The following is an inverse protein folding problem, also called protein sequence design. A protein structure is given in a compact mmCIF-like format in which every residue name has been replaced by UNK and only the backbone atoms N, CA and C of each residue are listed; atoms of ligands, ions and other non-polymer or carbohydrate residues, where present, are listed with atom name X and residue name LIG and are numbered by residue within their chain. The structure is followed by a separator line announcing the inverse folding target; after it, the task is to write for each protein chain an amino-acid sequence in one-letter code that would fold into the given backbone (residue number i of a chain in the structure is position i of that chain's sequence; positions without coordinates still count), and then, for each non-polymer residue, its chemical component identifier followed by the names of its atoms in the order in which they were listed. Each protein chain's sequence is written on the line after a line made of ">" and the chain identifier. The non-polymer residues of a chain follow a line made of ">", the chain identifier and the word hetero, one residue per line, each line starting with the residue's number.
data_IF_158906205729
#
_entry.id   IF_158906205729
#
_cell.length_a   1.000
_cell.length_b   1.000
_cell.length_c   1.000
_cell.angle_alpha   90.00
_cell.angle_beta   90.00
_cell.angle_gamma   90.00
#
_symmetry.space_group_name_H-M   'P 1'
#
loop_
_entity.id
_entity.type
_entity.pdbx_description
1 polymer ?
#
# COMPACT_ATOMS: atom_id res chain seq x y z
N UNK A 1 15.57 11.91 -24.78
CA UNK A 1 15.30 12.59 -23.57
C UNK A 1 15.82 11.26 -22.72
N UNK A 2 16.97 11.85 -21.74
CA UNK A 2 17.62 11.24 -20.76
C UNK A 2 17.01 11.36 -19.03
N UNK A 3 15.97 10.23 -19.08
CA UNK A 3 15.60 9.79 -17.36
C UNK A 3 16.01 9.54 -16.26
N UNK A 4 16.16 9.96 -15.59
CA UNK A 4 16.80 8.99 -13.93
C UNK A 4 15.95 8.47 -13.52
N UNK A 5 15.67 7.44 -13.04
CA UNK A 5 14.77 6.37 -12.04
C UNK A 5 16.13 5.75 -11.25
N UNK A 6 15.31 4.98 -9.64
CA UNK A 6 15.57 4.72 -9.31
C UNK A 6 14.46 3.38 -8.39
N UNK A 7 15.24 2.31 -8.69
CA UNK A 7 13.96 1.33 -7.82
C UNK A 7 14.50 0.89 -5.90
N UNK A 8 13.06 0.78 -5.06
CA UNK A 8 13.24 0.94 -4.37
C UNK A 8 12.36 -0.37 -3.65
N UNK A 9 12.70 -1.18 -2.85
CA UNK A 9 12.05 -2.15 -2.02
C UNK A 9 11.20 -1.41 -0.80
N UNK A 10 10.21 -1.47 -1.08
CA UNK A 10 9.29 -0.60 -0.10
C UNK A 10 8.66 -1.73 0.82
N UNK A 11 8.34 -1.07 2.03
CA UNK A 11 8.35 -2.33 3.73
C UNK A 11 9.24 -3.14 3.95
N UNK A 12 10.71 -2.83 3.48
CA UNK A 12 11.22 -3.72 4.05
C UNK A 12 12.68 -3.06 4.24
N UNK A 13 13.79 -3.37 5.23
CA UNK A 13 14.91 -2.98 6.08
C UNK A 13 15.66 -4.05 5.43
N UNK A 14 15.61 -4.74 4.06
CA UNK A 14 16.88 -5.45 3.38
C UNK A 14 16.42 -5.36 2.11
N UNK A 15 17.49 -5.75 1.37
CA UNK A 15 16.89 -6.29 -0.28
C UNK A 15 16.57 -8.05 -0.29
N UNK A 16 15.52 -7.09 -1.56
CA UNK A 16 14.90 -8.35 -1.74
C UNK A 16 13.18 -8.93 -1.32
N UNK A 17 13.33 -8.25 -0.20
CA UNK A 17 12.14 -7.87 0.58
C UNK A 17 11.18 -7.23 -0.13
N UNK A 18 9.66 -6.29 0.70
CA UNK A 18 8.99 -5.55 0.48
C UNK A 18 7.96 -5.38 -1.17
N UNK A 19 7.66 -4.70 -1.17
CA UNK A 19 7.20 -4.06 -3.08
C UNK A 19 7.96 -3.73 -3.36
N UNK A 20 7.90 -4.06 -4.88
CA UNK A 20 9.18 -3.41 -5.40
C UNK A 20 8.45 -1.88 -6.09
N UNK A 21 9.21 -1.06 -6.45
CA UNK A 21 8.60 0.19 -7.02
C UNK A 21 10.21 0.75 -7.41
N UNK A 22 9.68 1.57 -8.79
CA UNK A 22 10.14 2.11 -9.99
C UNK A 22 9.77 4.04 -9.71
N UNK A 23 10.92 4.48 -9.43
CA UNK A 23 10.36 5.67 -9.33
C UNK A 23 10.97 6.74 -10.28
N UNK A 24 10.71 7.26 -11.60
CA UNK A 24 11.09 8.38 -12.18
C UNK A 24 11.25 9.59 -12.10
N UNK A 25 12.76 10.15 -11.45
CA UNK A 25 12.58 11.65 -11.07
C UNK A 25 12.89 13.21 -11.26
N UNK A 26 12.58 12.60 -12.78
CA UNK A 26 12.74 13.98 -14.01
C UNK A 26 11.55 13.67 -14.92
N UNK A 27 10.44 13.67 -14.08
CA UNK A 27 9.51 13.09 -15.70
C UNK A 27 8.41 14.35 -16.19
N UNK A 28 9.26 15.60 -15.89
CA UNK A 28 8.78 16.92 -16.83
C UNK A 28 8.78 16.38 -18.21
N UNK A 29 7.83 16.54 -19.17
CA UNK A 29 7.57 17.08 -20.02
C UNK A 29 7.10 15.43 -20.76
N UNK A 30 6.71 13.98 -20.41
CA UNK A 30 6.63 12.87 -20.70
C UNK A 30 5.02 13.41 -21.00
N UNK A 31 4.51 12.63 -21.85
CA UNK A 31 2.89 12.70 -22.21
C UNK A 31 2.49 10.89 -21.15
N UNK A 32 1.03 11.46 -20.83
CA UNK A 32 0.50 9.91 -20.29
C UNK A 32 1.01 8.32 -21.01
N UNK A 33 0.88 8.72 -22.11
CA UNK A 33 1.08 7.58 -22.88
C UNK A 33 2.72 7.26 -22.70
N UNK A 34 3.78 7.90 -22.42
CA UNK A 34 5.04 7.66 -22.13
C UNK A 34 5.13 7.16 -20.71
N UNK A 35 4.60 7.89 -20.12
CA UNK A 35 4.86 7.39 -18.63
C UNK A 35 3.88 5.40 -18.16
N UNK A 36 2.91 5.37 -18.98
CA UNK A 36 2.29 3.76 -19.38
C UNK A 36 3.19 3.35 -19.75
N UNK A 37 3.58 3.40 -20.68
CA UNK A 37 4.14 2.34 -21.48
C UNK A 37 5.88 2.02 -21.21
N UNK A 38 6.50 3.65 -20.18
CA UNK A 38 7.45 3.24 -19.08
C UNK A 38 7.25 2.33 -17.69
N UNK A 39 5.79 2.07 -17.28
CA UNK A 39 5.40 1.58 -16.55
C UNK A 39 5.56 0.32 -16.74
N UNK A 40 4.82 -0.17 -18.07
CA UNK A 40 4.88 -1.53 -18.69
C UNK A 40 5.64 -1.92 -18.73
N UNK A 41 7.31 -1.53 -19.03
CA UNK A 41 7.89 -1.42 -19.55
C UNK A 41 8.89 -1.89 -18.01
N UNK A 42 8.62 -1.40 -17.32
CA UNK A 42 9.33 -1.73 -15.60
C UNK A 42 8.64 -3.33 -15.01
N UNK A 43 7.34 -3.36 -15.58
CA UNK A 43 6.77 -4.65 -15.55
C UNK A 43 6.83 -4.97 -13.76
N UNK A 44 6.83 -3.49 -12.95
CA UNK A 44 6.67 -3.66 -11.28
C UNK A 44 5.19 -3.69 -11.00
N UNK A 45 4.86 -3.67 -10.00
CA UNK A 45 3.45 -3.29 -9.14
C UNK A 45 2.88 -2.19 -9.77
N UNK A 46 4.04 -0.91 -9.54
CA UNK A 46 3.59 0.23 -9.71
C UNK A 46 5.17 1.23 -10.04
N UNK A 47 4.58 2.09 -10.94
CA UNK A 47 5.71 3.46 -11.31
C UNK A 47 5.79 4.49 -10.84
N UNK A 48 6.47 5.46 -10.40
CA UNK A 48 5.98 6.52 -10.12
C UNK A 48 6.86 7.79 -11.01
N UNK A 49 6.19 8.37 -11.44
CA UNK A 49 6.65 9.46 -12.11
C UNK A 49 6.81 11.26 -11.19
N UNK A 50 7.72 11.88 -10.71
CA UNK A 50 7.67 12.56 -10.13
C UNK A 50 8.07 14.38 -11.12
N UNK A 51 7.21 15.08 -11.35
CA UNK A 51 6.88 16.14 -11.61
C UNK A 51 6.75 17.43 -11.05
N UNK A 52 7.35 18.58 -11.38
CA UNK A 52 7.30 19.97 -10.52
C UNK A 52 6.07 20.06 -10.09
N UNK A 53 5.80 20.12 -8.80
CA UNK A 53 4.77 20.49 -8.39
C UNK A 53 3.70 22.12 -8.56
N UNK A 54 2.90 21.88 -8.83
CA UNK A 54 1.60 23.30 -9.20
C UNK A 54 1.67 24.50 -8.11
N UNK A 55 1.74 24.15 -6.99
CA UNK A 55 1.94 24.82 -5.54
C UNK A 55 3.10 24.48 -5.46
N UNK A 56 4.10 25.63 -5.48
CA UNK A 56 5.64 25.73 -4.61
C UNK A 56 5.44 25.38 -2.80
N UNK A 57 4.36 25.89 -2.52
CA UNK A 57 4.68 25.05 -1.47
C UNK A 57 4.81 23.71 -0.91
N UNK A 58 4.23 22.80 -1.79
CA UNK A 58 4.12 21.64 -2.10
C UNK A 58 6.04 21.16 -2.68
N UNK A 59 6.07 19.49 -2.40
CA UNK A 59 7.06 18.92 -2.80
C UNK A 59 7.59 18.25 -3.62
N UNK A 60 6.30 18.20 -4.90
CA UNK A 60 6.22 17.26 -6.31
C UNK A 60 5.19 17.35 -6.53
N UNK A 61 4.37 17.45 -7.77
CA UNK A 61 2.97 16.29 -7.99
C UNK A 61 3.84 15.03 -8.32
N UNK A 62 2.94 13.70 -8.08
CA UNK A 62 3.53 12.57 -8.55
C UNK A 62 2.57 11.88 -9.02
N UNK A 63 2.51 11.19 -10.66
CA UNK A 63 1.72 9.99 -11.60
C UNK A 63 2.12 8.93 -10.40
N UNK A 64 0.92 8.23 -10.43
CA UNK A 64 1.21 6.60 -10.06
C UNK A 64 0.95 5.55 -11.28
N UNK A 65 1.49 4.91 -12.30
CA UNK A 65 0.88 4.01 -13.13
C UNK A 65 0.88 2.43 -12.87
N UNK A 66 0.14 1.48 -12.87
CA UNK A 66 0.43 0.11 -12.87
C UNK A 66 1.22 0.18 -14.44
N UNK A 67 1.19 -1.52 -14.55
CA UNK A 67 1.68 -1.50 -16.48
C UNK A 67 0.32 -1.56 -17.07
N UNK A 68 -0.76 -1.28 -16.76
CA UNK A 68 -1.81 -1.18 -17.72
C UNK A 68 -3.02 -0.08 -17.11
N UNK A 69 -2.40 0.74 -16.21
CA UNK A 69 -3.87 2.16 -16.23
C UNK A 69 -2.82 2.91 -14.91
N UNK A 70 -2.91 4.69 -15.19
CA UNK A 70 -2.91 5.07 -14.08
C UNK A 70 -3.55 5.11 -12.72
N UNK A 71 -3.45 5.39 -11.79
CA UNK A 71 -4.09 5.13 -10.80
C UNK A 71 -4.13 6.34 -10.14
N UNK A 72 -5.08 7.23 -9.15
CA UNK A 72 -5.34 8.62 -8.61
C UNK A 72 -4.37 8.54 -7.56
N UNK A 73 -4.13 6.72 -6.49
CA UNK A 73 -3.19 6.98 -5.39
C UNK A 73 -3.11 5.86 -5.42
N UNK A 74 -1.96 5.20 -4.79
CA UNK A 74 -1.49 4.22 -3.61
C UNK A 74 -0.47 4.15 -2.76
N UNK A 75 -0.77 3.45 -1.64
CA UNK A 75 0.05 3.57 -0.27
C UNK A 75 1.31 3.20 -1.02
N UNK A 76 2.29 2.07 -1.13
CA UNK A 76 3.34 1.75 -1.16
C UNK A 76 4.18 2.85 -2.26
N UNK A 77 3.62 3.11 -3.71
CA UNK A 77 4.47 4.12 -4.27
C UNK A 77 4.49 5.57 -3.33
N UNK A 78 3.83 5.52 -3.05
CA UNK A 78 4.27 6.91 -2.18
C UNK A 78 5.21 7.27 -1.05
N UNK A 79 4.87 6.20 -0.20
CA UNK A 79 5.88 5.85 0.75
C UNK A 79 7.55 5.55 -0.06
N UNK A 80 7.81 4.63 -1.00
CA UNK A 80 8.86 4.92 -1.70
C UNK A 80 9.08 5.87 -2.84
N UNK A 81 8.28 6.85 -3.55
CA UNK A 81 8.70 7.99 -3.49
C UNK A 81 9.18 9.29 -2.93
N UNK A 82 8.97 9.00 -1.46
CA UNK A 82 9.51 10.07 -0.08
C UNK A 82 10.24 9.76 0.45
N UNK A 83 10.67 8.31 0.39
CA UNK A 83 12.15 8.06 0.53
C UNK A 83 13.25 7.98 -0.28
N UNK A 84 13.23 8.27 -1.61
CA UNK A 84 13.99 8.43 -2.71
C UNK A 84 14.03 9.96 -2.38
N UNK A 85 12.85 10.95 -3.10
CA UNK A 85 13.31 12.13 -2.63
C UNK A 85 13.83 12.50 -1.79
N UNK A 86 13.39 12.19 -0.74
CA UNK A 86 14.45 12.34 0.89
C UNK A 86 15.98 11.61 1.15
N UNK A 87 16.55 10.57 0.19
CA UNK A 87 17.39 10.00 0.15
C UNK A 87 18.36 11.67 -0.95
N UNK A 88 17.91 11.48 -2.31
CA UNK A 88 17.89 12.38 -3.12
C UNK A 88 18.77 13.95 -2.54
N UNK A 89 17.73 14.37 -1.65
CA UNK A 89 18.05 15.61 -0.61
C UNK A 89 17.39 16.75 -1.73
N UNK A 90 16.99 16.90 -3.01
CA UNK A 90 16.34 17.44 -3.59
C UNK A 90 15.41 17.23 -4.54
N UNK A 91 14.22 18.31 -4.99
CA UNK A 91 13.32 17.46 -5.78
C UNK A 91 13.31 18.93 -6.95
N UNK A 92 13.55 18.54 -8.45
CA UNK A 92 13.47 20.00 -9.26
C UNK A 92 14.20 20.86 -8.96
N UNK A 93 15.68 20.88 -8.26
CA UNK A 93 16.26 21.76 -7.63
C UNK A 93 16.29 22.72 -6.22
N UNK A 94 14.91 22.36 -5.87
CA UNK A 94 14.90 22.41 -4.45
C UNK A 94 14.73 21.87 -3.48
N UNK A 95 15.61 22.09 -2.04
CA UNK A 95 15.86 21.24 -1.21
C UNK A 95 14.91 20.66 -0.55
N UNK A 96 14.99 19.60 -0.27
CA UNK A 96 14.36 18.18 0.70
C UNK A 96 14.76 18.14 1.68
N UNK A 97 14.50 19.25 2.55
CA UNK A 97 15.64 19.55 3.97
C UNK A 97 14.51 19.22 5.79
N UNK A 98 13.62 19.34 5.33
CA UNK A 98 11.86 18.90 6.61
C UNK A 98 12.01 17.30 6.82
N UNK A 99 11.10 16.72 7.45
CA UNK A 99 10.60 15.82 7.85
C UNK A 99 8.91 15.75 7.56
N UNK A 100 8.37 16.19 6.35
CA UNK A 100 7.72 16.10 5.67
C UNK A 100 7.55 16.70 4.11
N UNK A 101 6.88 15.67 3.48
CA UNK A 101 6.60 16.34 2.17
C UNK A 101 5.03 16.04 2.37
N UNK A 102 4.82 17.08 0.65
CA UNK A 102 3.67 16.98 0.16
C UNK A 102 3.50 16.30 -1.03
N UNK A 103 2.40 15.59 -1.66
CA UNK A 103 2.81 15.57 -3.08
C UNK A 103 1.11 15.49 -3.66
N UNK A 104 1.14 16.40 -4.47
CA UNK A 104 0.01 16.85 -5.88
C UNK A 104 -0.47 15.07 -6.21
N UNK A 105 -1.49 14.86 -5.86
CA UNK A 105 -2.25 13.81 -6.47
C UNK A 105 -3.20 13.61 -6.96
N UNK A 106 -3.97 12.43 -8.36
CA UNK A 106 -5.19 12.96 -8.30
C UNK A 106 -5.93 12.72 -7.71
N UNK A 107 -6.22 12.09 -6.59
CA UNK A 107 -6.68 12.03 -5.48
C UNK A 107 -6.80 12.99 -4.66
N UNK A 108 -5.44 14.04 -4.65
CA UNK A 108 -5.46 15.31 -3.70
C UNK A 108 -4.07 15.29 -3.27
N UNK A 109 -4.03 16.11 -2.24
CA UNK A 109 -2.50 15.91 -1.37
C UNK A 109 -2.84 14.90 -0.06
N UNK A 110 -1.51 14.32 -0.90
CA UNK A 110 -0.49 12.99 0.34
C UNK A 110 0.40 13.63 0.91
N UNK A 111 0.20 13.52 2.41
CA UNK A 111 1.02 14.12 3.17
C UNK A 111 2.27 13.03 3.87
N UNK A 112 3.28 13.54 3.47
CA UNK A 112 4.32 12.09 4.26
C UNK A 112 5.16 13.07 5.47
N UNK A 113 5.29 11.67 6.37
CA UNK A 113 6.41 12.26 7.17
C UNK A 113 7.73 10.98 7.02
N UNK A 114 8.77 11.52 7.51
CA UNK A 114 9.99 10.91 7.19
C UNK A 114 11.09 10.42 8.76
N UNK A 115 11.13 9.43 8.72
CA UNK A 115 11.79 8.82 9.56
C UNK A 115 13.29 9.10 9.53
N UNK A 116 14.63 10.04 10.24
CA UNK A 116 15.44 9.47 9.54
C UNK A 116 16.26 9.15 11.03
N UNK A 117 17.52 8.28 10.47
CA UNK A 117 18.58 8.26 11.56
C UNK A 117 20.18 8.51 11.17
N UNK A 118 20.89 9.40 12.21
CA UNK A 118 22.26 9.74 11.63
C UNK A 118 21.71 10.39 10.35
N UNK A 119 20.30 11.72 10.24
CA UNK A 119 20.38 12.34 8.77
C UNK A 119 19.65 11.71 7.62
N UNK A 120 20.14 10.73 7.63
CA UNK A 120 19.59 9.67 6.45
C UNK A 120 18.17 9.39 6.41
N UNK A 121 17.09 9.61 5.56
CA UNK A 121 15.83 8.73 5.49
C UNK A 121 15.79 7.52 5.50
N UNK A 122 14.66 6.66 6.29
CA UNK A 122 15.12 5.52 6.73
C UNK A 122 13.95 4.41 6.24
N UNK A 123 12.82 5.92 6.48
CA UNK A 123 11.19 4.96 6.68
C UNK A 123 10.26 5.99 6.59
N UNK A 124 9.00 5.99 6.03
CA UNK A 124 8.50 7.03 5.63
C UNK A 124 6.64 7.14 6.06
N UNK A 125 6.14 7.45 6.53
CA UNK A 125 4.84 7.51 6.70
C UNK A 125 3.76 8.60 5.92
N UNK A 126 2.77 7.74 5.43
CA UNK A 126 0.95 8.36 5.20
C UNK A 126 0.51 8.33 5.82
N UNK A 127 -0.38 9.56 6.07
CA UNK A 127 -1.63 9.43 6.37
C UNK A 127 -2.74 9.57 5.11
N UNK A 128 -3.72 8.14 5.49
CA UNK A 128 -4.69 8.17 4.29
C UNK A 128 -5.90 9.53 4.04
N UNK A 129 -5.67 9.72 2.94
CA UNK A 129 -6.05 11.13 2.13
C UNK A 129 -7.60 10.82 2.41
N UNK A 130 -8.47 9.50 2.48
CA UNK A 130 -9.80 9.36 2.75
C UNK A 130 -10.58 8.94 4.15
N UNK A 131 -11.22 9.28 5.22
CA UNK A 131 -11.73 8.64 5.85
C UNK A 131 -12.01 7.51 5.43
N UNK A 132 -12.14 6.48 6.71
CA UNK A 132 -12.23 4.88 7.02
C UNK A 132 -13.94 5.16 6.27
N UNK A 133 -13.81 4.21 5.47
CA UNK A 133 -15.55 3.92 4.88
C UNK A 133 -15.59 2.10 5.51
N UNK A 134 -16.78 1.67 5.75
CA UNK A 134 -17.32 0.35 5.73
C UNK A 134 -18.67 0.13 4.85
N UNK A 135 -18.62 -1.30 4.33
CA UNK A 135 -18.85 -1.45 3.61
C UNK A 135 -20.13 -2.65 3.74
N UNK A 136 -20.65 -3.19 2.61
CA UNK A 136 -21.22 -4.02 2.72
C UNK A 136 -20.33 -5.86 3.39
N UNK A 137 -21.16 -6.57 3.94
CA UNK A 137 -20.72 -7.62 4.50
C UNK A 137 -20.93 -9.38 3.85
N UNK A 138 -19.89 -10.10 3.77
CA UNK A 138 -20.27 -11.13 2.77
C UNK A 138 -19.75 -11.90 3.48
N UNK A 139 -20.22 -13.70 2.99
CA UNK A 139 -20.42 -14.70 3.70
C UNK A 139 -19.23 -15.34 4.28
N UNK A 140 -19.00 -16.27 5.27
CA UNK A 140 -17.64 -17.48 5.22
C UNK A 140 -17.41 -18.34 4.56
N UNK A 141 -18.64 -18.34 3.51
CA UNK A 141 -18.65 -19.20 2.64
C UNK A 141 -18.25 -18.87 0.89
N UNK A 142 -18.00 -17.33 0.97
CA UNK A 142 -17.77 -16.89 0.06
C UNK A 142 -16.72 -16.49 -0.06
N UNK A 143 -15.66 -16.37 1.11
CA UNK A 143 -14.52 -15.76 1.41
C UNK A 143 -13.72 -17.38 1.40
N UNK A 144 -14.27 -18.40 1.83
CA UNK A 144 -13.50 -19.89 1.86
C UNK A 144 -13.55 -20.64 0.06
N UNK A 145 -14.95 -20.47 -0.28
CA UNK A 145 -14.86 -20.47 -1.98
C UNK A 145 -13.89 -19.47 -2.68
N UNK A 146 -13.73 -18.47 -2.37
CA UNK A 146 -12.57 -17.49 -3.15
C UNK A 146 -10.99 -17.30 -2.85
N UNK A 147 -11.01 -18.02 -1.88
CA UNK A 147 -9.56 -17.96 -1.12
C UNK A 147 -9.21 -19.72 -0.98
N UNK A 148 -9.85 -20.81 -1.79
CA UNK A 148 -9.22 -22.31 -1.08
C UNK A 148 -9.57 -22.49 -0.25
N UNK A 149 -10.08 -21.99 0.82
CA UNK A 149 -10.34 -22.50 2.38
C UNK A 149 -11.77 -23.17 2.54
N UNK A 150 -11.79 -23.64 3.75
CA UNK A 150 -13.18 -23.79 4.39
C UNK A 150 -13.80 -22.74 5.01
N UNK A 151 -15.06 -22.84 5.01
CA UNK A 151 -16.10 -21.56 5.99
C UNK A 151 -15.15 -21.75 7.21
N UNK A 152 -14.97 -22.91 8.45
CA UNK A 152 -14.41 -23.46 9.50
C UNK A 152 -13.17 -22.15 9.22
N UNK A 153 -12.40 -22.16 8.75
CA UNK A 153 -11.30 -21.45 9.06
C UNK A 153 -11.41 -19.90 8.68
N UNK A 154 -12.64 -19.07 8.49
CA UNK A 154 -13.15 -17.90 8.69
C UNK A 154 -13.53 -17.80 9.84
N UNK A 155 -12.47 -16.24 10.41
CA UNK A 155 -13.32 -16.00 11.82
C UNK A 155 -14.45 -14.76 11.55
N UNK A 156 -15.30 -14.87 12.70
CA UNK A 156 -16.15 -13.91 12.82
C UNK A 156 -16.56 -13.67 13.83
N UNK A 157 -16.21 -13.66 15.02
CA UNK A 157 -16.46 -13.09 16.04
C UNK A 157 -16.00 -11.55 16.23
N UNK A 158 -14.83 -10.95 15.60
CA UNK A 158 -14.66 -9.62 15.61
C UNK A 158 -15.32 -9.21 15.08
N UNK A 159 -15.28 -9.38 13.67
CA UNK A 159 -16.44 -8.60 12.71
C UNK A 159 -16.45 -9.57 11.65
N UNK A 160 -17.97 -9.33 10.92
CA UNK A 160 -17.98 -10.43 9.74
C UNK A 160 -16.87 -10.06 8.38
N UNK A 161 -16.55 -10.96 7.76
CA UNK A 161 -15.70 -10.70 5.93
C UNK A 161 -16.45 -9.42 5.57
N UNK A 162 -16.27 -8.21 5.17
CA UNK A 162 -16.74 -7.14 4.59
C UNK A 162 -15.95 -6.47 4.03
N UNK A 163 -16.46 -4.93 3.23
CA UNK A 163 -15.50 -4.10 2.55
C UNK A 163 -15.21 -2.66 3.41
N UNK A 164 -13.99 -2.72 3.20
CA UNK A 164 -13.72 -1.44 3.77
C UNK A 164 -12.45 -0.74 3.01
N UNK A 165 -12.68 0.90 3.24
CA UNK A 165 -11.66 1.51 2.51
C UNK A 165 -11.10 2.71 2.84
N UNK A 166 -9.60 2.94 2.66
CA UNK A 166 -9.35 4.11 3.05
C UNK A 166 -8.96 5.00 1.82
N UNK A 167 -9.36 4.51 0.45
CA UNK A 167 -9.06 5.07 -0.79
C UNK A 167 -9.09 3.99 -2.37
N UNK A 168 -9.18 3.14 -1.90
CA UNK A 168 -9.30 1.53 -2.57
C UNK A 168 -9.72 0.66 -1.71
N UNK A 169 -10.96 0.15 -1.78
CA UNK A 169 -12.06 -0.90 -1.54
C UNK A 169 -11.32 -1.89 -1.76
N UNK A 170 -11.69 -3.08 -0.46
CA UNK A 170 -11.28 -4.30 -0.48
C UNK A 170 -11.69 -4.81 0.50
N UNK A 171 -12.15 -6.32 0.28
CA UNK A 171 -12.56 -7.46 1.28
C UNK A 171 -11.48 -8.06 2.04
N UNK A 172 -12.11 -7.35 3.80
CA UNK A 172 -11.80 -7.92 4.90
C UNK A 172 -11.44 -9.13 5.69
N UNK A 173 -11.38 -10.46 5.64
CA UNK A 173 -11.49 -11.69 6.39
C UNK A 173 -10.50 -11.69 7.57
N UNK A 174 -11.13 -11.87 8.62
CA UNK A 174 -10.11 -12.46 9.58
C UNK A 174 -10.28 -14.18 9.75
N UNK A 175 -8.54 -14.57 9.37
CA UNK A 175 -8.93 -16.55 9.38
C UNK A 175 -8.41 -16.56 11.32
N UNK A 176 -8.46 -17.76 11.51
CA UNK A 176 -8.56 -18.33 13.03
C UNK A 176 -7.05 -18.72 13.16
N UNK A 177 -6.26 -18.84 11.77
CA UNK A 177 -5.33 -19.45 12.33
C UNK A 177 -3.97 -18.97 11.12
N UNK A 178 -2.60 -19.26 11.45
CA UNK A 178 -1.65 -18.90 10.49
C UNK A 178 -1.73 -20.21 9.36
N UNK A 179 -1.80 -21.38 9.99
CA UNK A 179 -2.00 -22.36 9.05
C UNK A 179 -2.99 -22.07 7.48
N UNK A 180 -4.36 -21.63 7.81
CA UNK A 180 -5.09 -21.24 7.17
C UNK A 180 -4.88 -20.23 5.90
N UNK A 181 -4.03 -18.93 6.78
CA UNK A 181 -3.23 -18.09 5.90
C UNK A 181 -2.87 -18.19 5.20
N UNK A 182 -1.35 -19.12 5.38
CA UNK A 182 -0.87 -20.32 4.30
C UNK A 182 -1.30 -20.64 3.74
N UNK A 183 -2.41 -21.64 3.37
CA UNK A 183 -2.72 -22.44 2.79
C UNK A 183 -3.43 -21.66 1.68
N UNK A 184 -4.32 -20.41 1.89
CA UNK A 184 -5.25 -19.61 0.48
C UNK A 184 -4.55 -19.39 -0.38
N UNK A 185 -5.47 -19.81 -1.12
CA UNK A 185 -5.21 -19.48 -2.89
C UNK A 185 -6.17 -18.81 -3.28
N UNK A 186 -5.91 -17.61 -4.38
CA UNK A 186 -7.14 -17.27 -5.02
C UNK A 186 -7.71 -18.21 -6.60
N UNK A 187 -9.07 -18.29 -6.00
CA UNK A 187 -9.84 -19.11 -7.04
C UNK A 187 -10.55 -17.60 -8.59
N UNK A 188 -9.37 -17.97 -9.73
CA UNK A 188 -10.48 -16.48 -10.29
C UNK A 188 -11.81 -17.04 -10.94
N UNK A 189 -11.76 -17.71 -11.18
CA UNK A 189 -13.31 -18.44 -11.43
C UNK A 189 -14.51 -17.95 -10.45
N UNK A 190 -14.06 -17.92 -9.06
CA UNK A 190 -14.66 -17.04 -8.36
C UNK A 190 -14.94 -15.80 -7.85
N UNK A 191 -14.06 -15.31 -7.90
CA UNK A 191 -13.38 -13.91 -8.13
C UNK A 191 -14.62 -12.99 -9.73
N UNK A 192 -14.28 -13.75 -10.46
CA UNK A 192 -15.07 -13.43 -11.60
C UNK A 192 -16.29 -12.98 -11.74
N UNK A 193 -17.18 -14.16 -11.25
CA UNK A 193 -18.62 -14.29 -10.81
C UNK A 193 -19.04 -13.32 -9.90
N UNK A 194 -18.23 -13.59 -8.32
CA UNK A 194 -18.97 -13.24 -7.47
C UNK A 194 -18.50 -11.52 -7.12
N UNK A 195 -17.17 -11.94 -7.48
CA UNK A 195 -16.85 -10.07 -7.03
C UNK A 195 -16.30 -9.29 -8.12
N UNK A 196 -16.87 -8.05 -8.18
CA UNK A 196 -16.98 -7.45 -9.39
C UNK A 196 -15.95 -6.44 -9.24
N UNK A 197 -15.42 -6.04 -10.68
CA UNK A 197 -13.63 -5.08 -9.96
C UNK A 197 -14.71 -3.38 -9.86
N UNK A 198 -15.39 -3.07 -9.77
CA UNK A 198 -16.19 -1.73 -9.38
C UNK A 198 -16.66 -2.14 -7.79
N UNK A 199 -17.16 -3.22 -7.51
CA UNK A 199 -17.10 -3.40 -5.48
C UNK A 199 -15.69 -3.70 -4.90
N UNK A 200 -14.98 -4.08 -5.51
CA UNK A 200 -13.45 -4.45 -4.58
C UNK A 200 -12.19 -4.14 -5.09
N UNK A 201 -11.34 -3.98 -5.04
CA UNK A 201 -9.94 -4.62 -5.88
C UNK A 201 -9.51 -5.69 -5.39
N UNK A 202 -9.86 -6.12 -3.84
CA UNK A 202 -9.31 -7.60 -4.06
C UNK A 202 -9.76 -8.43 -2.61
N UNK A 203 -9.06 -9.25 -2.34
CA UNK A 203 -9.58 -9.71 -0.72
C UNK A 203 -8.08 -9.56 0.21
N UNK A 204 -8.39 -8.90 1.01
CA UNK A 204 -7.50 -8.82 2.06
C UNK A 204 -7.53 -9.99 3.19
N UNK A 205 -6.82 -11.14 3.61
CA UNK A 205 -7.07 -12.25 4.64
C UNK A 205 -5.93 -11.32 5.88
N UNK A 206 -6.53 -11.44 6.94
CA UNK A 206 -5.25 -11.27 7.76
C UNK A 206 -6.13 -12.50 9.35
N UNK A 207 -4.98 -12.67 9.93
CA UNK A 207 -4.41 -13.11 11.34
C UNK A 207 -4.03 -12.39 12.16
N UNK A 208 -4.72 -12.45 13.50
CA UNK A 208 -4.01 -11.42 14.56
C UNK A 208 -3.08 -12.73 15.59
N UNK A 209 -2.24 -12.96 15.02
CA UNK A 209 -1.22 -13.73 15.53
C UNK A 209 0.34 -12.94 15.74
N UNK A 210 0.76 -13.48 17.32
CA UNK A 210 1.64 -12.26 17.51
C UNK A 210 2.75 -13.10 17.22
N UNK A 211 4.31 -12.83 16.13
CA UNK A 211 5.21 -13.72 16.08
C UNK A 211 6.18 -12.99 15.91
N UNK A 212 7.46 -12.79 16.97
CA UNK A 212 7.93 -12.02 17.53
C UNK A 212 7.84 -10.48 17.31
N UNK A 213 7.96 -9.67 16.78
CA UNK A 213 7.20 -8.61 16.46
C UNK A 213 6.63 -8.15 15.75
N UNK A 214 6.13 -9.17 14.90
CA UNK A 214 4.78 -8.30 13.89
C UNK A 214 3.42 -8.92 14.90
N UNK A 215 2.58 -8.04 14.97
CA UNK A 215 1.28 -8.63 15.40
C UNK A 215 0.04 -9.05 14.84
N UNK A 216 0.22 -8.70 13.35
CA UNK A 216 -0.84 -9.55 12.04
C UNK A 216 -0.28 -9.95 11.15
N UNK A 217 -0.47 -10.95 10.65
CA UNK A 217 0.01 -11.50 9.17
C UNK A 217 -1.09 -11.26 8.15
N UNK A 218 -0.68 -11.03 6.63
CA UNK A 218 -2.20 -11.20 6.38
C UNK A 218 -0.97 -11.26 4.87
N UNK A 219 -2.00 -11.79 3.56
CA UNK A 219 -1.83 -11.53 2.14
C UNK A 219 -3.21 -10.91 1.38
N UNK A 220 -3.03 -10.38 0.13
CA UNK A 220 -3.62 -9.77 -0.86
C UNK A 220 -3.60 -10.64 -1.79
N UNK A 221 -5.22 -10.95 -2.29
CA UNK A 221 -5.03 -11.47 -3.55
C UNK A 221 -6.40 -10.60 -4.41
N UNK A 222 -5.76 -9.94 -5.68
CA UNK A 222 -6.07 -8.94 -6.53
C UNK A 222 -6.19 -9.83 -8.34
N UNK A 223 -6.54 -10.99 -8.32
CA UNK A 223 -6.95 -11.73 -9.70
C UNK A 223 -7.04 -10.87 -11.22
N UNK A 224 -8.41 -10.14 -10.75
CA UNK A 224 -9.04 -8.64 -11.48
C UNK A 224 -8.57 -8.21 -11.87
N UNK A 225 -7.46 -7.77 -11.16
CA UNK A 225 -6.11 -6.89 -11.72
C UNK A 225 -5.15 -7.00 -12.37
N UNK A 226 -5.07 -8.36 -12.86
CA UNK A 226 -3.79 -8.81 -12.72
C UNK A 226 -2.48 -9.15 -11.61
N UNK A 227 -2.91 -9.07 -10.34
CA UNK A 227 -1.99 -9.50 -9.35
C UNK A 227 -2.51 -10.37 -8.44
N UNK A 228 -1.98 -11.77 -9.31
CA UNK A 228 -2.75 -12.74 -8.27
C UNK A 228 -2.07 -12.40 -6.90
N UNK A 229 -1.11 -12.37 -6.22
CA UNK A 229 -1.19 -11.99 -5.01
C UNK A 229 -0.20 -10.32 -4.85
N UNK A 230 -0.43 -9.80 -3.99
CA UNK A 230 0.31 -8.69 -3.91
C UNK A 230 1.55 -8.77 -2.74
N UNK A 231 2.89 -8.13 -2.51
CA UNK A 231 3.99 -8.85 -1.32
C UNK A 231 3.79 -7.54 -0.52
N UNK A 232 3.25 -6.50 -0.52
CA UNK A 232 3.11 -5.53 0.62
C UNK A 232 2.17 -4.43 0.17
N UNK A 233 0.75 -4.31 0.50
CA UNK A 233 -0.13 -3.54 -0.26
C UNK A 233 -1.01 -2.64 0.91
N UNK A 234 -0.15 -1.22 0.88
CA UNK A 234 0.00 -0.45 2.18
C UNK A 234 -1.50 0.03 2.06
N UNK A 235 -2.47 0.32 0.82
CA UNK A 235 -3.94 0.90 1.10
C UNK A 235 -4.76 0.01 1.98
N UNK A 236 -4.78 -1.43 1.59
CA UNK A 236 -5.07 -2.29 2.62
C UNK A 236 -4.87 -2.49 3.66
N UNK A 237 -3.46 -2.34 4.25
CA UNK A 237 -3.26 -2.51 5.83
C UNK A 237 -3.20 -1.27 6.34
N UNK A 238 -3.61 0.22 5.84
CA UNK A 238 -4.35 1.27 6.28
C UNK A 238 -5.46 1.34 6.42
N UNK A 239 -6.46 0.65 5.74
CA UNK A 239 -7.74 0.48 6.18
C UNK A 239 -8.38 -0.55 7.12
N UNK A 240 -7.25 -2.03 6.89
CA UNK A 240 -7.67 -2.81 8.39
C UNK A 240 -7.23 -1.93 9.21
N UNK A 241 -6.17 -1.42 9.54
CA UNK A 241 -5.92 -0.71 11.05
C UNK A 241 -7.26 -0.21 11.57
N UNK A 242 -7.87 0.41 10.72
CA UNK A 242 -8.69 1.55 10.84
C UNK A 242 -10.55 0.62 11.07
N UNK A 243 -10.37 -0.61 10.51
CA UNK A 243 -11.04 -1.13 10.70
C UNK A 243 -11.10 -2.58 12.07
N UNK A 244 -9.55 -2.30 12.42
CA UNK A 244 -9.53 -3.06 13.65
C UNK A 244 -10.02 -2.07 15.28
N UNK A 245 -9.42 -0.97 14.49
CA UNK A 245 -9.86 0.38 15.20
C UNK A 245 -10.81 0.90 15.64
N UNK A 246 -11.77 0.79 14.90
CA UNK A 246 -13.74 0.80 14.31
C UNK A 246 -13.78 -0.29 15.82
N UNK A 247 -14.22 -1.40 15.31
CA UNK A 247 -14.26 -2.62 15.99
C UNK A 247 -14.19 -2.56 17.67
N UNK A 248 -12.93 -1.51 17.95
CA UNK A 248 -12.47 -1.73 19.89
C UNK A 248 -13.81 -0.88 20.14
N UNK A 249 -14.10 -1.80 21.45
CA UNK A 249 -15.24 -0.77 22.58
C UNK A 249 -14.81 0.61 22.84
N UNK A 250 -13.47 0.83 23.17
CA UNK A 250 -12.84 2.49 23.63
C UNK A 250 -13.56 3.40 22.79
N UNK A 251 -13.55 4.71 23.23
CA UNK A 251 -14.08 5.68 22.51
C UNK A 251 -13.10 6.67 21.72
N UNK A 252 -11.81 6.49 22.76
CA UNK A 252 -10.56 7.60 22.62
C UNK A 252 -9.55 6.22 22.19
N UNK A 253 -8.57 6.14 21.35
CA UNK A 253 -7.61 5.05 21.56
C UNK A 253 -6.57 5.31 19.79
N UNK A 254 -5.62 5.43 20.47
CA UNK A 254 -5.04 5.42 19.43
C UNK A 254 -3.98 3.41 19.11
N UNK A 255 -4.57 2.64 18.04
CA UNK A 255 -3.88 1.60 17.50
C UNK A 255 -3.08 1.80 17.08
N UNK A 256 -1.62 0.89 17.17
CA UNK A 256 -0.38 1.10 16.31
C UNK A 256 -0.24 -1.13 16.33
N UNK A 257 0.00 -1.42 15.05
CA UNK A 257 0.53 -2.45 14.99
C UNK A 257 1.75 -2.58 13.75
N UNK A 258 2.43 -3.58 14.15
CA UNK A 258 3.28 -4.09 12.77
C UNK A 258 2.55 -5.25 12.13
N UNK A 259 2.67 -5.01 10.63
CA UNK A 259 1.96 -6.02 10.19
C UNK A 259 2.89 -6.77 9.20
N UNK A 260 3.03 -8.18 9.22
CA UNK A 260 3.92 -8.75 7.98
C UNK A 260 3.12 -9.07 6.82
N UNK A 261 3.57 -9.37 5.76
CA UNK A 261 3.03 -9.09 4.72
C UNK A 261 3.87 -10.03 2.96
N UNK A 262 3.34 -10.70 2.57
CA UNK A 262 4.55 -11.36 1.48
C UNK A 262 5.40 -12.87 1.95
N UNK A 263 5.79 -12.97 3.07
CA UNK A 263 6.31 -14.12 3.67
C UNK A 263 6.67 -15.51 2.79
N UNK A 264 5.30 -15.98 2.55
CA UNK A 264 4.62 -16.98 2.15
C UNK A 264 5.13 -16.54 0.30
N UNK A 265 5.13 -15.36 0.03
CA UNK A 265 5.14 -15.16 -1.62
C UNK A 265 7.23 -15.68 -1.74
N UNK A 266 7.91 -15.25 -0.51
CA UNK A 266 9.59 -14.82 -0.61
C UNK A 266 9.54 -13.74 -0.21
N UNK A 267 8.99 -12.38 -0.66
CA UNK A 267 9.11 -11.32 -0.40
C UNK A 267 8.49 -10.79 0.83
N UNK A 268 9.28 -11.11 2.02
CA UNK A 268 9.15 -10.16 3.06
C UNK A 268 8.69 -8.95 3.99
N UNK A 269 7.62 -8.59 4.09
CA UNK A 269 7.58 -7.05 3.66
C UNK A 269 6.62 -6.47 5.34
N UNK A 270 7.59 -5.41 6.37
CA UNK A 270 6.92 -5.39 7.48
C UNK A 270 6.17 -3.80 7.12
N UNK A 271 5.22 -3.53 7.66
CA UNK A 271 4.29 -2.27 7.72
C UNK A 271 3.78 -1.89 9.05
N UNK A 272 4.04 -0.49 9.03
CA UNK A 272 3.74 0.08 10.35
C UNK A 272 2.55 0.87 10.34
N UNK A 273 1.29 0.44 10.98
CA UNK A 273 0.04 0.72 10.17
C UNK A 273 -0.18 1.66 11.81
N UNK A 274 -1.04 2.76 11.85
CA UNK A 274 -1.97 3.30 13.04
C UNK A 274 -3.33 3.87 12.82
N UNK A 275 -3.98 3.57 13.48
CA UNK A 275 -5.06 4.71 13.67
C UNK A 275 -5.71 5.30 15.18
N UNK A 276 -5.98 6.40 14.46
CA UNK A 276 -6.74 7.13 15.87
C UNK A 276 -8.13 6.96 15.58
N UNK A 277 -8.98 7.41 16.77
CA UNK A 277 -10.20 6.79 17.22
C UNK A 277 -10.78 7.73 18.25
N UNK A 278 -11.44 8.59 17.89
CA UNK A 278 -11.81 10.07 19.06
C UNK A 278 -13.78 9.80 19.17
N UNK A 279 -14.19 10.07 20.30
CA UNK A 279 -15.39 10.01 20.49
C UNK A 279 -16.11 8.81 19.79
N UNK A 280 -15.74 7.79 19.82
CA UNK A 280 -16.20 6.56 18.91
C UNK A 280 -15.94 6.24 17.54
N UNK A 281 -15.59 7.15 16.34
CA UNK A 281 -15.37 7.77 15.06
C UNK A 281 -13.92 7.86 14.87
N UNK A 282 -12.91 6.86 14.11
CA UNK A 282 -12.06 6.96 13.42
C UNK A 282 -11.77 8.39 12.61
N UNK A 283 -10.85 9.17 13.20
CA UNK A 283 -10.79 9.95 12.53
C UNK A 283 -9.09 10.35 11.67
N UNK A 284 -7.93 9.57 11.92
CA UNK A 284 -7.29 9.44 11.24
C UNK A 284 -6.04 8.00 10.86
N UNK A 285 -6.09 7.28 9.95
CA UNK A 285 -5.13 6.14 9.46
C UNK A 285 -4.20 6.25 9.25
N UNK A 286 -2.96 5.70 9.57
CA UNK A 286 -1.78 5.72 8.74
C UNK A 286 -1.08 4.55 8.55
N UNK A 287 0.07 4.37 7.49
CA UNK A 287 0.82 3.34 6.87
C UNK A 287 1.88 3.78 6.59
N UNK A 288 2.85 2.99 7.09
CA UNK A 288 4.46 3.61 6.90
C UNK A 288 5.56 2.04 7.16
N UNK A 289 6.81 2.46 6.96
CA UNK A 289 7.89 1.40 6.69
C UNK A 289 8.96 1.71 6.23
N UNK A 290 10.15 1.13 6.75
CA UNK A 290 11.10 0.95 5.92
C UNK A 290 11.47 1.04 4.74
N UNK A 291 12.59 1.49 4.02
CA UNK A 291 13.10 1.12 2.51
C UNK A 291 14.14 1.05 2.11
N UNK A 292 14.18 0.33 1.31
CA UNK A 292 15.89 0.15 0.38
C UNK A 292 16.23 0.29 -0.53
N UNK A 293 17.16 1.09 -1.11
CA UNK A 293 17.48 1.47 -2.67
C UNK A 293 17.69 0.27 -2.98
N UNK A 294 17.58 -0.08 -3.72
CA UNK A 294 17.76 -1.13 -5.28
C UNK A 294 19.24 -0.66 -6.24
N UNK A 295 18.06 -0.19 -7.44
CA UNK A 295 18.82 0.08 -8.22
C UNK A 295 18.93 1.88 -9.27
N UNK A 296 19.72 2.25 -9.52
CA UNK A 296 19.85 3.45 -10.08
C UNK A 296 19.86 3.38 -11.15
N UNK A 297 19.42 4.17 -12.17
CA UNK A 297 19.85 3.88 -14.06
C UNK A 297 19.24 5.25 -14.68
N UNK A 298 19.67 5.65 -15.86
CA UNK A 298 18.47 6.14 -17.13
C UNK A 298 17.71 5.59 -17.78
N UNK A 299 16.72 5.83 -18.38
CA UNK A 299 16.08 5.46 -19.69
C UNK A 299 16.73 6.59 -20.46
N UNK A 300 16.80 5.53 -21.92
CA UNK A 300 16.90 7.07 -23.05
C UNK A 300 16.11 6.96 -24.19
N UNK A 301 15.06 8.12 -24.32
CA UNK A 301 14.11 7.67 -24.82
C UNK A 301 15.06 8.65 -26.15
N UNK A 302 14.99 8.25 -27.35
CA UNK A 302 15.44 8.78 -28.45
C UNK A 302 14.42 8.85 -29.25
#
# INVERSE_FOLDING_TARGET
>A
MKLEFTTVDVFTDRPFGGNPLAVVTNAQGLSPAQMQAIAAEFNLAETTFVLPPKDAAHTAEVRIFTPKAEMPFAGHPNVGTAFVLARAGRSYGRPVTGDRLVFEEKAGLVRMDLTREAGVAVATRLAAPVPLSIGEAFSADFIADACSLKPSDIKVDGHRPCIASCGAPLVFAELNSRAALKSAAPRNDVFVRDLSRDRAVGIHLYVQAKEGDIDIQCRMFAPLHGIPEDPATGGANVALIGLLTHHRREADLVLAKTIGQGFDMGRPSILEASAEKKAGTVTATYIGGRCVPMMKGTIDLT
#
